data_IF_288369535904
#
_entry.id   IF_288369535904
#
_cell.length_a   1.000
_cell.length_b   1.000
_cell.length_c   1.000
_cell.angle_alpha   90.00
_cell.angle_beta   90.00
_cell.angle_gamma   90.00
#
_symmetry.space_group_name_H-M   'P 1'
#
loop_
_entity.id
_entity.type
_entity.pdbx_description
1 polymer ?
#
# COMPACT_ATOMS: atom_id res chain seq x y z
N UNK A 1 -8.55 -18.55 -8.50
CA UNK A 1 -9.57 -17.61 -8.13
C UNK A 1 -9.01 -16.49 -7.91
N UNK A 2 -8.89 -15.30 -8.13
CA UNK A 2 -9.18 -14.20 -6.98
C UNK A 2 -10.53 -13.72 -6.98
N UNK A 3 -11.12 -14.18 -5.57
CA UNK A 3 -12.30 -13.47 -5.26
C UNK A 3 -12.40 -11.46 -5.15
N UNK A 4 -13.85 -10.73 -4.97
CA UNK A 4 -13.82 -9.70 -5.17
C UNK A 4 -13.71 -9.17 -3.29
N UNK A 5 -13.93 -10.35 -2.28
CA UNK A 5 -14.15 -10.53 -0.81
C UNK A 5 -12.46 -10.92 -0.46
N UNK A 6 -12.37 -11.64 -1.46
CA UNK A 6 -10.40 -12.05 -0.55
C UNK A 6 -9.29 -10.92 -0.83
N UNK A 7 -10.24 -10.21 -2.11
CA UNK A 7 -9.14 -8.76 -2.82
C UNK A 7 -9.25 -7.56 -1.65
N UNK A 8 -10.63 -7.87 -0.98
CA UNK A 8 -10.91 -6.45 -0.03
C UNK A 8 -10.73 -6.95 1.11
N UNK A 9 -10.69 -8.24 1.70
CA UNK A 9 -9.52 -8.11 2.83
C UNK A 9 -8.50 -8.51 2.89
N UNK A 10 -8.12 -8.86 1.72
CA UNK A 10 -5.96 -8.04 1.63
C UNK A 10 -5.91 -6.67 1.65
N UNK A 11 -6.64 -5.63 1.00
CA UNK A 11 -6.78 -4.13 1.64
C UNK A 11 -6.90 -3.72 2.53
N UNK A 12 -7.71 -4.34 3.30
CA UNK A 12 -8.01 -3.97 4.73
C UNK A 12 -6.75 -4.46 5.49
N UNK A 13 -5.87 -5.59 5.62
CA UNK A 13 -4.95 -5.76 5.73
C UNK A 13 -3.75 -4.95 5.40
N UNK A 14 -3.89 -4.90 4.35
CA UNK A 14 -2.55 -4.00 3.84
C UNK A 14 -2.56 -2.37 4.55
N UNK A 15 -3.70 -2.13 4.44
CA UNK A 15 -3.78 -0.78 5.12
C UNK A 15 -3.57 -0.49 6.47
N UNK A 16 -3.66 -1.51 7.24
CA UNK A 16 -3.32 -1.99 8.53
C UNK A 16 -2.06 -1.70 8.71
N UNK A 17 -1.18 -2.27 7.86
CA UNK A 17 0.13 -2.63 7.93
C UNK A 17 0.76 -1.24 7.12
N UNK A 18 0.15 -0.56 6.58
CA UNK A 18 0.51 0.55 5.90
C UNK A 18 0.49 1.92 6.99
N UNK A 19 -0.78 1.47 8.02
CA UNK A 19 -0.92 2.53 8.84
C UNK A 19 0.06 2.85 10.01
N UNK A 20 0.01 1.30 10.33
CA UNK A 20 1.25 1.03 11.43
C UNK A 20 2.43 1.32 11.13
N UNK A 21 3.09 1.27 9.57
CA UNK A 21 4.33 1.71 9.37
C UNK A 21 4.53 2.77 9.47
N UNK A 22 3.46 3.94 8.59
CA UNK A 22 3.39 5.34 8.68
C UNK A 22 3.42 5.99 10.17
N UNK A 23 2.91 5.72 11.19
CA UNK A 23 2.79 5.92 12.41
C UNK A 23 4.02 5.41 13.27
N UNK A 24 4.60 4.49 13.08
CA UNK A 24 6.17 4.25 13.37
C UNK A 24 7.05 5.17 13.22
N UNK A 25 7.06 5.55 11.49
CA UNK A 25 7.73 6.46 10.76
C UNK A 25 7.41 7.45 11.22
N UNK A 26 6.07 8.03 11.65
CA UNK A 26 5.58 9.68 11.95
C UNK A 26 6.55 9.79 13.02
N UNK A 27 6.16 9.12 14.16
CA UNK A 27 6.76 9.50 15.15
C UNK A 27 8.14 9.22 15.53
N UNK A 28 8.63 8.53 15.26
CA UNK A 28 10.11 8.56 14.48
C UNK A 28 10.46 10.10 14.50
N UNK A 29 10.32 10.69 13.57
CA UNK A 29 10.43 11.93 12.68
C UNK A 29 10.38 12.71 13.39
N UNK A 30 8.99 12.96 14.10
CA UNK A 30 8.39 13.76 14.85
C UNK A 30 9.50 13.80 16.54
N UNK A 31 9.80 12.97 17.04
CA UNK A 31 10.50 13.10 18.10
C UNK A 31 11.56 13.18 18.37
N UNK A 32 12.37 13.25 16.48
CA UNK A 32 13.94 13.32 16.77
C UNK A 32 14.16 14.91 15.97
N UNK A 33 15.27 15.53 16.75
CA UNK A 33 15.68 16.96 16.06
C UNK A 33 16.68 16.38 14.99
N UNK A 34 16.13 16.94 13.84
CA UNK A 34 16.60 16.93 12.07
C UNK A 34 17.18 15.16 12.17
N UNK A 35 15.90 14.82 12.09
CA UNK A 35 15.43 13.47 11.73
C UNK A 35 15.99 13.05 9.77
N UNK A 36 16.73 12.12 10.08
CA UNK A 36 17.52 12.00 8.47
C UNK A 36 16.40 11.73 7.58
N UNK A 37 16.68 12.49 6.38
CA UNK A 37 16.05 12.96 4.92
C UNK A 37 15.70 11.41 4.68
N UNK A 38 16.22 10.38 4.68
CA UNK A 38 16.08 9.09 4.68
C UNK A 38 14.34 8.03 5.30
N UNK A 39 14.47 8.72 6.58
CA UNK A 39 13.36 8.32 7.12
C UNK A 39 12.19 8.94 7.20
N UNK A 40 12.21 10.52 6.37
CA UNK A 40 11.36 11.32 5.87
C UNK A 40 10.64 10.65 4.78
N UNK A 41 11.35 10.16 3.57
CA UNK A 41 11.39 9.85 2.45
C UNK A 41 10.83 8.30 2.38
N UNK A 42 11.28 7.68 3.62
CA UNK A 42 10.48 6.34 4.17
C UNK A 42 8.79 6.64 4.09
N UNK A 43 8.75 7.39 4.90
CA UNK A 43 7.55 7.91 5.27
C UNK A 43 6.68 8.39 4.42
N UNK A 44 7.05 9.33 3.39
CA UNK A 44 6.94 9.65 2.37
C UNK A 44 5.85 8.99 1.31
N UNK A 45 6.57 7.96 1.19
CA UNK A 45 6.48 6.32 0.29
C UNK A 45 5.76 5.85 0.65
N UNK A 46 5.62 5.48 2.27
CA UNK A 46 4.08 4.25 3.33
C UNK A 46 3.20 5.48 3.12
N UNK A 47 3.20 7.10 2.81
CA UNK A 47 1.90 7.84 2.91
C UNK A 47 1.34 7.45 1.79
N UNK A 48 2.06 7.52 1.08
CA UNK A 48 1.33 7.74 -0.58
C UNK A 48 1.05 5.90 -0.84
N UNK A 49 1.84 5.46 -0.72
CA UNK A 49 1.08 3.69 -0.84
C UNK A 49 -0.16 3.74 -0.06
N UNK A 50 -0.48 4.22 0.88
CA UNK A 50 -1.66 3.96 2.12
C UNK A 50 -2.68 4.77 1.61
N UNK A 51 -2.66 6.25 0.82
CA UNK A 51 -3.50 6.55 -0.22
C UNK A 51 -3.94 6.39 -1.35
N UNK A 52 -2.96 5.51 -2.40
CA UNK A 52 -3.51 4.34 -3.04
C UNK A 52 -4.26 3.65 -2.78
N UNK A 53 -4.25 2.36 -1.08
CA UNK A 53 -4.48 1.31 -0.74
C UNK A 53 -6.40 2.22 -0.36
N UNK A 54 -6.33 3.13 0.05
CA UNK A 54 -7.51 3.80 0.17
C UNK A 54 -8.27 3.99 -0.65
N UNK A 55 -7.53 4.10 -1.76
CA UNK A 55 -8.80 4.85 -3.25
C UNK A 55 -9.37 2.91 -3.33
N UNK A 56 -8.12 2.48 -4.13
CA UNK A 56 -8.43 1.06 -4.26
C UNK A 56 -9.58 0.33 -3.12
N UNK A 57 -9.76 0.37 -2.18
CA UNK A 57 -10.68 0.18 -1.31
C UNK A 57 -12.02 0.92 -1.11
N UNK A 58 -12.18 2.11 -1.64
CA UNK A 58 -13.01 2.96 -2.13
C UNK A 58 -13.86 2.46 -3.83
N UNK A 59 -12.46 2.24 -4.59
CA UNK A 59 -13.06 1.64 -5.83
C UNK A 59 -14.19 -0.26 -5.36
N UNK A 60 -13.31 -0.91 -5.01
CA UNK A 60 -13.88 -2.02 -4.74
C UNK A 60 -15.16 -2.37 -3.95
N UNK A 61 -15.18 -1.52 -2.61
CA UNK A 61 -16.32 -1.28 -2.52
C UNK A 61 -17.90 -0.58 -3.32
N UNK A 62 -17.37 0.58 -4.24
CA UNK A 62 -17.89 0.90 -5.78
C UNK A 62 -18.57 -0.57 -6.13
N UNK A 63 -17.82 -1.24 -6.38
CA UNK A 63 -17.53 -2.51 -7.25
C UNK A 63 -18.65 -3.71 -6.49
N UNK A 64 -18.55 -3.67 -5.40
CA UNK A 64 -19.12 -4.97 -4.85
C UNK A 64 -20.82 -4.47 -5.22
N UNK A 65 -21.06 -3.64 -5.31
CA UNK A 65 -22.38 -3.61 -5.78
C UNK A 65 -23.20 -3.31 -7.16
N UNK A 66 -22.00 -3.99 -8.37
CA UNK A 66 -22.29 -4.04 -9.61
C UNK A 66 -22.43 -5.38 -9.95
N UNK A 67 -23.21 -5.84 -11.13
CA UNK A 67 -23.31 -6.76 -11.32
C UNK A 67 -21.96 -7.84 -11.88
N UNK A 68 -21.57 -8.90 -11.48
CA UNK A 68 -20.25 -9.19 -11.95
C UNK A 68 -19.99 -9.02 -13.68
N UNK A 69 -18.74 -8.37 -14.24
CA UNK A 69 -18.49 -8.39 -15.44
C UNK A 69 -17.20 -9.41 -15.54
N UNK A 70 -17.34 -10.29 -16.25
CA UNK A 70 -16.41 -11.13 -16.65
C UNK A 70 -15.06 -10.33 -17.22
N UNK A 71 -15.08 -9.01 -17.39
CA UNK A 71 -13.88 -8.65 -17.90
C UNK A 71 -13.03 -7.83 -16.59
N UNK A 72 -13.90 -7.55 -15.62
CA UNK A 72 -13.36 -7.00 -14.24
C UNK A 72 -12.49 -8.11 -13.57
N UNK A 73 -12.84 -9.59 -13.34
CA UNK A 73 -12.74 -10.47 -13.41
C UNK A 73 -11.38 -11.01 -13.58
N UNK A 74 -10.55 -10.83 -14.29
CA UNK A 74 -9.58 -11.23 -15.17
C UNK A 74 -8.37 -9.76 -14.78
N UNK A 75 -8.96 -8.92 -14.24
CA UNK A 75 -8.35 -7.58 -14.06
C UNK A 75 -7.91 -7.88 -12.49
N UNK A 76 -9.08 -8.67 -11.92
CA UNK A 76 -8.51 -8.55 -10.04
C UNK A 76 -8.04 -9.89 -9.88
N UNK A 77 -7.26 -10.95 -10.75
CA UNK A 77 -5.88 -11.76 -10.59
C UNK A 77 -4.41 -10.99 -10.75
N UNK A 78 -4.73 -10.15 -11.89
CA UNK A 78 -3.43 -8.98 -11.61
C UNK A 78 -3.45 -8.04 -9.94
N UNK A 79 -4.58 -7.43 -9.74
CA UNK A 79 -4.75 -6.92 -8.51
C UNK A 79 -4.46 -7.51 -7.26
N UNK A 80 -4.50 -8.88 -7.39
CA UNK A 80 -4.16 -9.77 -6.48
C UNK A 80 -2.47 -10.26 -6.34
N UNK A 81 -2.22 -10.23 -7.56
CA UNK A 81 -0.57 -10.53 -7.62
C UNK A 81 0.55 -9.35 -7.19
N UNK A 82 -0.07 -8.25 -7.58
CA UNK A 82 0.39 -6.63 -6.68
C UNK A 82 0.23 -6.39 -5.18
N UNK A 83 -1.06 -7.37 -4.87
CA UNK A 83 -1.45 -6.95 -3.37
C UNK A 83 0.04 -7.96 -2.79
N UNK A 84 0.04 -9.28 -3.56
CA UNK A 84 0.43 -9.81 -2.62
C UNK A 84 2.09 -9.92 -2.49
N UNK A 85 2.82 -9.38 -3.72
CA UNK A 85 3.49 -8.12 -3.75
C UNK A 85 3.60 -7.14 -2.71
N UNK A 86 2.74 -6.43 -2.32
CA UNK A 86 2.85 -5.51 -1.43
C UNK A 86 2.60 -5.61 0.04
N UNK A 87 2.36 -6.90 0.15
CA UNK A 87 2.32 -8.02 1.30
C UNK A 87 3.69 -8.45 1.88
N UNK A 88 4.34 -8.63 1.08
CA UNK A 88 5.58 -9.22 1.40
C UNK A 88 6.66 -7.62 1.63
N UNK A 89 6.66 -7.00 0.77
CA UNK A 89 7.49 -5.47 1.36
C UNK A 89 6.91 -5.02 2.42
N UNK A 90 5.86 -4.90 2.32
CA UNK A 90 5.34 -3.90 3.81
C UNK A 90 5.69 -5.34 5.17
N UNK A 91 5.33 -6.46 4.85
CA UNK A 91 5.83 -7.66 5.97
C UNK A 91 7.41 -7.31 6.05
N UNK A 92 8.01 -6.69 5.28
CA UNK A 92 9.81 -6.54 5.68
C UNK A 92 9.79 -5.93 6.33
N UNK A 93 9.08 -4.16 5.44
CA UNK A 93 9.44 -2.89 6.31
C UNK A 93 9.14 -3.55 8.12
N UNK A 94 7.77 -3.88 8.00
CA UNK A 94 7.67 -4.09 9.41
C UNK A 94 8.18 -4.47 10.42
N UNK A 95 8.88 -5.40 9.95
CA UNK A 95 10.12 -6.16 10.98
C UNK A 95 11.25 -5.76 10.93
N UNK A 96 11.56 -4.20 9.87
CA UNK A 96 12.60 -3.76 10.25
C UNK A 96 11.87 -3.03 10.97
N UNK A 97 10.86 -2.04 11.51
CA UNK A 97 10.84 -0.94 12.04
C UNK A 97 10.20 -1.44 13.37
N UNK A 98 9.36 -2.36 13.01
CA UNK A 98 8.25 -2.37 14.47
C UNK A 98 8.75 -3.99 14.99
N UNK A 99 10.06 -3.67 15.58
CA UNK A 99 10.03 -5.05 16.44
C UNK A 99 9.66 -4.76 17.99
N UNK A 100 9.35 -5.89 18.64
CA UNK A 100 8.78 -6.41 19.43
C UNK A 100 9.03 -5.23 20.49
N UNK A 101 8.02 -4.38 21.38
CA UNK A 101 8.53 -3.34 22.67
C UNK A 101 9.79 -2.31 22.21
N UNK A 102 10.01 -2.05 21.07
CA UNK A 102 11.60 -1.12 21.05
C UNK A 102 10.76 0.04 20.18
N UNK A 103 10.52 1.10 20.52
CA UNK A 103 10.57 2.01 19.83
C UNK A 103 11.20 2.73 18.73
N UNK A 104 10.90 2.99 17.70
CA UNK A 104 12.34 3.47 16.48
C UNK A 104 12.59 4.39 16.90
N UNK A 105 13.85 4.33 17.44
CA UNK A 105 15.10 5.95 17.74
C UNK A 105 16.16 5.77 16.22
N UNK A 106 17.20 6.60 16.79
CA UNK A 106 18.26 7.05 16.15
C UNK A 106 19.11 5.75 15.61
N UNK A 107 19.68 5.10 16.59
CA UNK A 107 20.53 3.95 16.71
C UNK A 107 20.09 2.73 15.42
N UNK A 108 18.80 2.33 15.96
CA UNK A 108 18.06 1.80 15.21
C UNK A 108 17.74 1.99 13.96
N UNK A 109 17.38 3.56 13.34
CA UNK A 109 17.38 3.86 12.30
C UNK A 109 18.50 3.53 11.55
N UNK A 110 20.00 3.93 11.86
CA UNK A 110 20.96 3.85 11.45
C UNK A 110 21.35 2.55 10.43
N UNK A 111 21.12 1.07 11.92
CA UNK A 111 21.25 -0.31 11.58
C UNK A 111 20.42 -0.64 10.51
N UNK A 112 19.05 -0.25 10.35
CA UNK A 112 18.46 -0.61 8.93
C UNK A 112 17.71 0.35 8.06
N UNK A 113 18.65 1.47 8.21
CA UNK A 113 18.24 2.70 7.13
C UNK A 113 18.36 1.95 5.39
N UNK A 114 19.86 1.17 5.17
CA UNK A 114 20.20 0.49 4.15
C UNK A 114 18.90 -0.52 3.56
N UNK A 115 18.83 -1.23 4.71
CA UNK A 115 17.65 -2.17 4.22
C UNK A 115 16.35 -1.68 3.80
N UNK A 116 16.06 -0.35 4.66
CA UNK A 116 14.78 0.24 4.19
C UNK A 116 14.79 1.14 2.67
N UNK A 117 16.10 1.60 2.61
CA UNK A 117 16.26 2.28 1.52
C UNK A 117 16.40 1.40 0.02
N UNK A 118 15.90 0.01 0.52
CA UNK A 118 16.16 -0.64 -0.45
C UNK A 118 14.74 -1.64 -0.78
N UNK A 119 13.65 -1.26 -0.20
CA UNK A 119 12.52 -1.36 -0.34
C UNK A 119 11.78 -0.51 -0.77
N UNK A 120 12.14 0.90 -0.53
CA UNK A 120 11.70 2.12 -1.17
C UNK A 120 11.48 1.84 -2.84
N UNK A 121 11.89 1.60 -3.24
CA UNK A 121 11.99 1.51 -5.10
C UNK A 121 10.44 0.13 -5.58
N UNK A 122 10.80 -0.89 -4.52
CA UNK A 122 9.57 -1.42 -4.31
C UNK A 122 8.21 -1.07 -4.49
N UNK A 123 8.20 -0.27 -3.27
CA UNK A 123 7.03 0.59 -2.44
C UNK A 123 6.49 1.33 -4.13
N UNK A 124 7.61 1.97 -4.41
CA UNK A 124 7.65 2.90 -6.11
C UNK A 124 6.31 2.48 -6.68
N UNK A 125 7.54 1.24 -7.17
CA UNK A 125 6.43 0.24 -8.00
C UNK A 125 5.42 -0.32 -7.61
N UNK A 126 4.95 -0.43 -6.28
CA UNK A 126 3.67 -1.47 -6.37
C UNK A 126 3.12 0.13 -6.65
N UNK A 127 3.03 0.76 -5.65
CA UNK A 127 2.23 2.55 -5.71
C UNK A 127 1.84 2.75 -7.68
N UNK A 128 3.02 2.93 -7.79
CA UNK A 128 2.60 2.89 -9.26
C UNK A 128 1.74 1.78 -10.37
N UNK A 129 1.76 0.24 -9.82
CA UNK A 129 1.02 0.00 -10.50
C UNK A 129 -0.28 -0.20 -10.10
N UNK A 130 -0.08 -0.27 -8.55
CA UNK A 130 -1.97 0.31 -8.03
C UNK A 130 -2.42 0.95 -8.88
N UNK A 131 -1.50 2.93 -8.94
CA UNK A 131 -2.20 3.88 -9.60
C UNK A 131 -2.68 3.60 -11.25
N UNK A 132 -1.98 3.14 -11.57
CA UNK A 132 -2.49 2.42 -13.20
C UNK A 132 -3.64 2.01 -12.86
N UNK A 133 -4.05 0.61 -12.16
CA UNK A 133 -5.22 -0.40 -11.72
C UNK A 133 -6.22 0.94 -11.34
N UNK A 134 -6.24 1.78 -11.00
CA UNK A 134 -7.12 2.75 -10.60
C UNK A 134 -7.49 2.85 -11.10
N UNK A 135 -6.57 4.21 -12.13
CA UNK A 135 -7.10 5.26 -13.45
C UNK A 135 -7.75 4.12 -14.60
N UNK A 136 -7.67 2.83 -14.79
CA UNK A 136 -8.29 1.60 -15.59
C UNK A 136 -9.28 1.23 -15.08
N UNK A 137 -9.86 1.25 -14.25
CA UNK A 137 -10.69 0.64 -13.24
C UNK A 137 -12.12 1.95 -13.54
N UNK A 138 -11.49 3.36 -12.74
CA UNK A 138 -12.21 4.19 -13.35
C UNK A 138 -12.94 4.30 -14.35
N UNK A 139 -11.61 4.39 -15.93
CA UNK A 139 -11.84 4.36 -17.33
C UNK A 139 -13.27 3.61 -17.56
N UNK A 140 -12.91 2.20 -17.14
CA UNK A 140 -13.95 1.74 -17.22
C UNK A 140 -15.12 1.31 -16.61
N UNK A 141 -15.51 2.06 -15.32
CA UNK A 141 -16.69 2.50 -14.91
C UNK A 141 -17.34 3.27 -15.28
N UNK A 142 -16.82 4.09 -16.26
CA UNK A 142 -17.26 5.28 -16.43
C UNK A 142 -17.50 4.99 -17.82
N UNK A 143 -17.27 4.21 -19.14
CA UNK A 143 -17.40 3.58 -20.08
C UNK A 143 -18.56 2.93 -20.21
N UNK A 144 -18.91 2.17 -19.40
CA UNK A 144 -20.60 1.36 -18.91
C UNK A 144 -21.77 2.34 -18.32
N UNK A 145 -21.25 3.49 -18.01
CA UNK A 145 -22.20 4.14 -17.83
C UNK A 145 -22.80 5.16 -18.86
N UNK A 146 -22.30 5.19 -20.34
CA UNK A 146 -22.11 5.85 -21.50
C UNK A 146 -22.66 5.11 -22.19
N UNK A 147 -23.29 4.17 -21.95
CA UNK A 147 -24.46 3.52 -22.52
C UNK A 147 -25.69 3.63 -22.13
N UNK A 148 -26.94 3.56 -23.19
CA UNK A 148 -28.12 3.94 -22.46
C UNK A 148 -28.79 2.41 -23.17
#
# INVERSE_FOLDING_TARGET
MADPLSIAASVVGLLAAAGKICSVLSGFVSSVIDAPQSARDALAAASELRLVLEMVQGLLDVMSGLPSNRKMLVRLDHIAVTFANCVLTLSELESLLCLKDDLLHRLKWVRTEKKVLRLLPRLESQKASMSLMVSVLIWYGHSSSSFP
#
